data_IF_268006857255
#
_entry.id   IF_268006857255
#
_cell.length_a   1.000
_cell.length_b   1.000
_cell.length_c   1.000
_cell.angle_alpha   90.00
_cell.angle_beta   90.00
_cell.angle_gamma   90.00
#
_symmetry.space_group_name_H-M   'P 1'
#
loop_
_entity.id
_entity.type
_entity.pdbx_description
1 polymer ?
#
# COMPACT_ATOMS: atom_id res chain seq x y z
N UNK A 1 7.88 -21.14 13.18
CA UNK A 1 8.09 -20.06 13.08
C UNK A 1 9.46 -19.04 12.71
N UNK A 2 9.86 -19.45 11.36
CA UNK A 2 11.30 -18.14 11.22
C UNK A 2 11.40 -16.91 11.55
N UNK A 3 12.73 -16.80 12.30
CA UNK A 3 12.51 -15.92 13.02
C UNK A 3 12.62 -14.18 12.20
N UNK A 4 11.43 -13.88 13.35
CA UNK A 4 11.36 -12.45 13.22
C UNK A 4 12.31 -11.47 13.92
N UNK A 5 12.94 -10.45 13.51
CA UNK A 5 14.35 -9.50 13.42
C UNK A 5 13.31 -8.60 15.01
N UNK A 6 13.76 -8.93 16.09
CA UNK A 6 13.28 -8.41 17.22
C UNK A 6 13.66 -7.23 17.42
N UNK A 7 14.83 -6.77 16.78
CA UNK A 7 15.07 -5.27 17.05
C UNK A 7 14.39 -4.32 16.63
N UNK A 8 13.74 -4.78 15.13
CA UNK A 8 12.80 -4.07 13.89
C UNK A 8 11.03 -4.19 15.15
N UNK A 9 11.15 -5.03 15.63
CA UNK A 9 9.70 -5.62 16.24
C UNK A 9 9.61 -4.49 17.28
N UNK A 10 10.89 -4.82 18.20
CA UNK A 10 11.14 -3.84 19.42
C UNK A 10 10.63 -2.44 18.88
N UNK A 11 10.92 -2.07 17.74
CA UNK A 11 11.22 -0.41 17.59
C UNK A 11 10.00 -0.08 17.08
N UNK A 12 9.27 -0.98 16.36
CA UNK A 12 8.06 -0.73 15.57
C UNK A 12 6.92 -0.51 17.09
N UNK A 13 7.12 -1.03 18.11
CA UNK A 13 6.19 -1.75 19.33
C UNK A 13 6.15 -0.28 19.74
N UNK A 14 7.29 0.80 19.82
CA UNK A 14 7.52 2.05 20.40
C UNK A 14 6.33 2.63 19.87
N UNK A 15 6.41 3.12 18.07
CA UNK A 15 5.31 4.11 17.63
C UNK A 15 3.76 3.12 17.53
N UNK A 16 3.71 1.66 17.44
CA UNK A 16 2.40 1.05 17.39
C UNK A 16 2.32 0.71 18.49
N UNK A 17 0.44 0.29 18.84
CA UNK A 17 0.30 -0.50 19.89
C UNK A 17 0.25 -2.32 19.80
N UNK A 18 0.25 -2.41 18.39
CA UNK A 18 0.25 -3.48 17.98
C UNK A 18 1.52 -3.92 16.56
N UNK A 19 2.31 -4.76 16.54
CA UNK A 19 3.30 -5.64 15.63
C UNK A 19 2.44 -6.50 14.66
N UNK A 20 1.98 -7.04 13.78
CA UNK A 20 2.05 -8.49 13.54
C UNK A 20 2.65 -8.62 12.20
N UNK A 21 2.38 -9.96 11.34
CA UNK A 21 3.63 -10.53 10.05
C UNK A 21 2.41 -9.48 8.91
N UNK A 22 3.12 -9.51 8.09
CA UNK A 22 2.53 -8.46 7.05
C UNK A 22 0.37 -10.10 6.25
N UNK A 23 1.15 -10.72 6.51
CA UNK A 23 -0.01 -12.21 6.53
C UNK A 23 -1.24 -12.38 7.23
N UNK A 24 -0.72 -11.65 8.84
CA UNK A 24 -1.88 -12.03 9.87
C UNK A 24 -2.79 -10.52 9.84
N UNK A 25 -1.67 -9.55 9.56
CA UNK A 25 -2.42 -8.35 8.99
C UNK A 25 -3.28 -8.21 7.61
N UNK A 26 -3.21 -8.82 6.62
CA UNK A 26 -4.08 -9.11 5.63
C UNK A 26 -5.19 -10.06 6.39
N UNK A 27 -5.25 -10.84 7.11
CA UNK A 27 -6.12 -12.05 7.35
C UNK A 27 -6.94 -11.31 7.95
N UNK A 28 -6.73 -10.30 9.05
CA UNK A 28 -7.35 -9.26 9.57
C UNK A 28 -8.28 -8.27 8.94
N UNK A 29 -7.85 -7.60 7.70
CA UNK A 29 -8.71 -7.20 7.25
C UNK A 29 -9.46 -7.84 6.23
N UNK A 30 -9.45 -8.94 5.71
CA UNK A 30 -9.92 -9.68 4.95
C UNK A 30 -11.30 -10.57 5.49
N UNK A 31 -12.50 -11.20 4.88
CA UNK A 31 -13.24 -12.11 5.43
C UNK A 31 -12.74 -13.72 5.26
N UNK A 32 -12.47 -14.50 6.59
CA UNK A 32 -11.79 -15.33 6.79
C UNK A 32 -12.21 -16.47 5.75
N UNK A 33 -13.46 -16.54 4.73
CA UNK A 33 -14.17 -17.64 4.29
C UNK A 33 -13.24 -18.03 2.73
N UNK A 34 -12.65 -16.17 2.70
CA UNK A 34 -11.95 -16.35 1.42
C UNK A 34 -10.44 -16.04 1.27
N UNK A 35 -10.36 -14.83 2.19
CA UNK A 35 -9.64 -13.97 2.34
C UNK A 35 -8.13 -14.78 3.23
N UNK A 36 -8.16 -15.46 4.04
CA UNK A 36 -7.19 -16.05 4.93
C UNK A 36 -6.58 -17.22 3.35
N UNK A 37 -7.51 -17.79 2.47
CA UNK A 37 -6.97 -19.12 1.52
C UNK A 37 -6.20 -18.24 0.89
N UNK A 38 -6.52 -17.02 0.06
CA UNK A 38 -6.08 -15.65 -0.73
C UNK A 38 -4.57 -15.19 -0.53
N UNK A 39 -4.73 -15.19 1.00
CA UNK A 39 -3.18 -14.50 1.57
C UNK A 39 -2.52 -15.77 1.69
N UNK A 40 -2.88 -16.80 1.84
CA UNK A 40 -1.54 -18.22 2.16
C UNK A 40 -1.34 -18.43 0.45
N UNK A 41 -2.13 -18.77 -0.21
CA UNK A 41 -1.71 -18.62 -2.31
C UNK A 41 -1.07 -17.23 -2.59
N UNK A 42 -0.99 -16.40 -1.96
CA UNK A 42 -0.05 -15.26 -2.88
C UNK A 42 1.16 -15.39 -1.86
N UNK A 43 1.44 -15.64 -0.86
CA UNK A 43 2.49 -16.40 -0.54
C UNK A 43 3.59 -17.83 -0.85
N UNK A 44 2.34 -18.63 -1.26
CA UNK A 44 3.05 -19.66 -1.65
C UNK A 44 3.94 -19.44 -2.90
N UNK A 45 5.23 -20.23 -2.29
CA UNK A 45 5.92 -20.08 -4.06
C UNK A 45 5.48 -20.80 -5.04
N UNK A 46 5.48 -20.41 -6.12
CA UNK A 46 4.93 -20.99 -7.48
C UNK A 46 6.36 -22.04 -7.21
N UNK A 47 5.82 -23.42 -7.20
CA UNK A 47 6.77 -24.00 -7.59
C UNK A 47 6.53 -24.33 -9.21
N UNK A 48 7.91 -24.74 -9.73
CA UNK A 48 8.01 -24.27 -11.31
C UNK A 48 8.03 -22.85 -12.01
N UNK A 49 9.04 -22.67 -12.27
CA UNK A 49 9.84 -21.46 -13.10
C UNK A 49 9.61 -20.31 -13.64
N UNK A 50 9.01 -19.46 -12.50
CA UNK A 50 8.83 -18.12 -12.21
C UNK A 50 9.88 -17.32 -12.15
N UNK A 51 11.56 -17.19 -11.95
CA UNK A 51 12.23 -16.18 -11.63
C UNK A 51 12.58 -16.08 -10.23
N UNK A 52 13.56 -16.51 -9.91
CA UNK A 52 14.67 -16.58 -8.48
C UNK A 52 13.68 -15.10 -7.59
N UNK A 53 13.70 -14.15 -8.26
CA UNK A 53 13.73 -13.03 -7.82
C UNK A 53 12.43 -12.87 -7.30
N UNK A 54 11.16 -13.19 -7.80
CA UNK A 54 10.06 -12.84 -7.32
C UNK A 54 9.14 -13.63 -5.78
N UNK A 55 10.43 -14.86 -6.01
CA UNK A 55 10.45 -15.98 -4.92
C UNK A 55 11.03 -15.07 -3.82
N UNK A 56 11.80 -14.78 -4.14
CA UNK A 56 12.89 -13.97 -3.26
C UNK A 56 12.23 -12.99 -2.22
N UNK A 57 11.41 -11.94 -3.38
CA UNK A 57 10.46 -10.58 -3.18
C UNK A 57 9.63 -11.36 -2.26
N UNK A 58 8.47 -12.43 -2.75
CA UNK A 58 7.64 -12.25 -1.98
C UNK A 58 7.64 -13.24 -0.62
N UNK A 59 8.95 -14.17 -0.66
CA UNK A 59 9.69 -14.19 1.15
C UNK A 59 9.72 -12.79 1.75
N UNK A 60 10.42 -12.05 0.89
CA UNK A 60 10.52 -10.59 1.77
C UNK A 60 9.38 -10.10 1.98
N UNK A 61 8.37 -10.11 1.48
CA UNK A 61 7.13 -9.68 2.14
C UNK A 61 6.42 -10.59 3.25
N UNK A 62 6.53 -11.98 3.09
CA UNK A 62 5.96 -12.82 4.19
C UNK A 62 6.84 -12.31 5.26
N UNK A 63 7.70 -11.94 5.24
CA UNK A 63 8.97 -11.59 6.66
C UNK A 63 8.36 -10.22 7.10
N UNK A 64 7.79 -9.76 6.37
CA UNK A 64 7.28 -7.97 6.67
C UNK A 64 6.53 -7.54 7.86
N UNK A 65 6.87 -6.89 8.61
CA UNK A 65 6.48 -6.68 9.74
C UNK A 65 5.28 -5.36 9.46
N UNK A 66 4.26 -5.40 10.33
CA UNK A 66 3.20 -4.17 10.14
C UNK A 66 2.92 -3.37 11.94
N UNK A 67 3.21 -2.43 11.77
CA UNK A 67 2.75 -1.85 12.93
C UNK A 67 1.74 -1.04 12.62
N UNK A 68 0.31 -1.13 13.53
CA UNK A 68 -0.67 -0.80 13.48
C UNK A 68 -1.50 0.01 14.51
N UNK A 69 -2.31 0.99 14.61
CA UNK A 69 -3.11 1.54 15.93
C UNK A 69 -4.03 1.11 16.22
N UNK A 70 -5.18 0.34 14.81
CA UNK A 70 -6.20 0.03 14.76
C UNK A 70 -5.92 -1.79 14.98
N UNK A 71 -7.33 -1.65 16.06
CA UNK A 71 -7.73 -3.60 15.85
C UNK A 71 -9.36 -2.94 15.42
N UNK A 72 -9.19 -3.75 13.84
CA UNK A 72 -9.83 -4.14 13.38
C UNK A 72 -10.85 -5.60 14.38
N UNK A 73 -12.25 -5.04 15.01
CA UNK A 73 -12.78 -5.61 15.66
C UNK A 73 -13.72 -6.59 15.13
N UNK A 74 -13.74 -6.33 13.31
CA UNK A 74 -14.50 -7.38 12.43
C UNK A 74 -13.26 -6.98 11.20
N UNK A 75 -13.33 -7.68 9.73
CA UNK A 75 -12.63 -7.40 8.57
C UNK A 75 -13.36 -6.00 8.62
N UNK A 76 -12.34 -5.60 7.80
CA UNK A 76 -12.71 -4.16 7.14
C UNK A 76 -13.43 -4.01 6.25
N UNK A 77 -13.02 -5.14 4.95
CA UNK A 77 -12.81 -5.41 3.65
C UNK A 77 -14.84 -6.87 4.04
N UNK A 78 -15.92 -6.45 4.46
CA UNK A 78 -16.95 -7.73 4.78
C UNK A 78 -16.90 -8.15 3.69
N UNK A 79 -17.62 -7.15 2.69
CA UNK A 79 -18.22 -7.59 1.21
C UNK A 79 -16.81 -7.41 0.17
N UNK A 80 -15.78 -7.98 0.72
CA UNK A 80 -14.41 -8.48 -0.40
C UNK A 80 -15.10 -9.49 -0.88
N UNK A 81 -14.41 -9.75 -1.85
CA UNK A 81 -14.63 -11.39 -2.78
C UNK A 81 -12.80 -11.27 -3.47
N UNK A 82 -12.32 -12.68 -3.93
CA UNK A 82 -11.39 -12.62 -4.80
C UNK A 82 -11.68 -12.04 -6.12
N UNK A 83 -10.77 -10.67 -6.44
CA UNK A 83 -10.76 -10.80 -8.09
C UNK A 83 -10.77 -11.57 -8.67
N UNK A 84 -11.23 -11.57 -10.43
CA UNK A 84 -11.01 -12.19 -11.48
C UNK A 84 -9.91 -12.15 -11.52
N UNK A 85 -9.12 -13.00 -12.13
CA UNK A 85 -7.84 -12.67 -13.20
C UNK A 85 -8.34 -10.88 -14.37
N UNK A 86 -9.00 -11.57 -14.83
CA UNK A 86 -9.76 -10.13 -15.90
C UNK A 86 -9.83 -8.98 -14.91
N UNK A 87 -10.70 -9.08 -14.10
CA UNK A 87 -11.05 -7.87 -13.18
C UNK A 87 -9.87 -7.34 -12.76
N UNK A 88 -8.93 -7.77 -12.11
CA UNK A 88 -7.13 -7.69 -11.52
C UNK A 88 -6.24 -6.85 -12.70
N UNK A 89 -6.61 -7.34 -14.10
CA UNK A 89 -5.89 -7.02 -15.66
C UNK A 89 -6.79 -5.59 -15.85
N UNK A 90 -7.98 -5.49 -15.49
CA UNK A 90 -8.75 -4.46 -15.44
C UNK A 90 -8.28 -3.34 -14.43
N UNK A 91 -8.02 -3.15 -13.59
CA UNK A 91 -7.62 -2.11 -12.44
C UNK A 91 -6.74 -1.82 -12.66
N UNK A 92 -5.43 -1.55 -13.94
CA UNK A 92 -4.51 -0.98 -14.61
C UNK A 92 -3.41 -1.00 -13.90
N UNK A 93 -2.48 -0.12 -14.06
CA UNK A 93 -1.14 -0.39 -13.68
C UNK A 93 -0.57 -0.35 -12.53
N UNK A 94 0.49 -0.63 -11.70
CA UNK A 94 0.52 -0.95 -9.85
C UNK A 94 0.69 0.56 -10.19
N UNK A 95 1.42 1.65 -10.65
CA UNK A 95 1.52 2.95 -11.02
C UNK A 95 0.53 4.04 -10.88
N UNK A 96 -0.73 3.30 -11.99
CA UNK A 96 -2.29 4.30 -11.92
C UNK A 96 -2.97 4.20 -10.26
N UNK A 97 -2.82 2.54 -9.75
CA UNK A 97 -3.27 2.71 -8.70
C UNK A 97 -2.72 3.57 -7.57
N UNK A 98 -1.41 3.55 -7.66
CA UNK A 98 -0.83 3.84 -6.16
C UNK A 98 -0.49 5.27 -6.43
N UNK A 99 -1.41 5.97 -8.09
CA UNK A 99 -1.64 7.75 -8.28
C UNK A 99 -2.51 7.58 -7.69
N UNK A 100 -3.64 7.01 -8.06
CA UNK A 100 -4.88 7.25 -6.94
C UNK A 100 -4.91 7.19 -5.29
N UNK A 101 -4.33 6.16 -4.91
CA UNK A 101 -3.93 6.26 -3.90
C UNK A 101 -3.97 7.60 -2.98
N UNK A 102 -2.49 7.81 -3.86
CA UNK A 102 -1.69 9.43 -3.81
C UNK A 102 -3.05 10.00 -3.76
N UNK A 103 -3.85 10.23 -4.50
CA UNK A 103 -4.18 11.50 -4.79
C UNK A 103 -5.74 11.42 -3.79
N UNK A 104 -6.11 10.16 -3.65
CA UNK A 104 -7.23 10.43 -1.90
C UNK A 104 -6.61 10.37 -0.87
N UNK A 105 -4.96 10.22 -0.61
CA UNK A 105 -4.70 10.66 0.77
C UNK A 105 -4.31 11.92 0.93
N UNK A 106 -3.31 12.72 -0.07
CA UNK A 106 -4.28 14.43 -0.97
C UNK A 106 -5.52 14.88 -0.25
N UNK A 107 -6.72 14.31 -0.62
CA UNK A 107 -7.68 14.96 -0.09
C UNK A 107 -8.08 14.79 1.01
N UNK A 108 -7.58 13.56 1.49
CA UNK A 108 -7.71 13.17 3.03
C UNK A 108 -7.07 14.52 4.17
N UNK A 109 -6.26 14.91 3.58
CA UNK A 109 -5.35 15.61 4.25
C UNK A 109 -6.02 17.17 4.30
N UNK A 110 -6.56 17.52 3.12
CA UNK A 110 -7.50 18.82 2.90
C UNK A 110 -7.98 18.76 4.66
N UNK A 111 -9.17 17.73 4.01
CA UNK A 111 -9.96 17.78 5.01
C UNK A 111 -9.32 17.44 7.05
N UNK A 112 -8.42 17.44 6.99
CA UNK A 112 -7.35 17.40 8.09
C UNK A 112 -7.29 18.83 8.90
N UNK A 113 -6.83 20.02 7.47
CA UNK A 113 -5.93 20.91 7.70
C UNK A 113 -6.54 21.86 8.80
N UNK A 114 -7.56 21.46 9.36
CA UNK A 114 -8.84 22.31 10.57
C UNK A 114 -8.14 22.08 12.36
N UNK A 115 -7.30 20.78 12.19
CA UNK A 115 -6.83 20.46 13.27
C UNK A 115 -5.42 20.76 13.17
N UNK A 116 -4.28 20.91 14.04
CA UNK A 116 -3.32 21.25 14.72
C UNK A 116 -2.86 19.51 14.80
N UNK A 117 -2.44 18.96 13.72
CA UNK A 117 -1.82 17.95 13.60
C UNK A 117 -0.40 17.84 13.20
N UNK A 118 0.35 17.22 13.94
CA UNK A 118 2.18 17.12 13.11
C UNK A 118 1.69 16.05 12.30
N UNK A 119 0.97 16.35 11.38
CA UNK A 119 1.00 14.91 10.29
C UNK A 119 2.26 14.87 9.55
N UNK A 120 2.61 13.71 10.27
CA UNK A 120 4.16 12.83 9.85
C UNK A 120 3.61 12.63 7.73
N UNK A 121 4.40 13.51 7.36
CA UNK A 121 3.86 13.56 5.54
C UNK A 121 3.50 11.72 4.88
N UNK A 122 2.75 11.51 4.84
CA UNK A 122 2.68 10.26 4.12
C UNK A 122 3.75 9.50 3.49
N UNK A 123 4.61 8.81 3.47
CA UNK A 123 5.42 8.11 2.85
C UNK A 123 5.29 8.20 1.24
N UNK A 124 4.04 7.57 1.17
CA UNK A 124 3.47 7.80 -0.63
C UNK A 124 3.51 8.69 -0.84
N UNK A 125 3.40 9.67 -0.31
CA UNK A 125 2.41 11.25 -0.96
C UNK A 125 4.11 12.31 -0.83
N UNK A 126 5.25 11.84 0.06
CA UNK A 126 6.52 12.41 -0.19
C UNK A 126 7.05 12.78 -1.26
N UNK A 127 7.49 14.17 -1.40
CA UNK A 127 7.76 14.10 -3.10
C UNK A 127 6.77 14.86 -4.39
N UNK A 128 5.90 14.43 -3.73
CA UNK A 128 4.52 14.81 -4.55
C UNK A 128 3.66 16.17 -4.66
N UNK A 129 3.25 16.74 -5.36
CA UNK A 129 2.35 17.85 -5.46
C UNK A 129 1.11 17.75 -6.27
N UNK A 130 -0.09 18.34 -5.82
CA UNK A 130 -1.05 18.22 -7.00
C UNK A 130 -0.80 19.40 -8.04
N UNK A 131 -1.34 18.77 -9.22
CA UNK A 131 -0.93 20.06 -10.44
C UNK A 131 -1.92 21.58 -10.36
N UNK A 132 -2.61 21.53 -9.21
CA UNK A 132 -3.75 22.16 -9.11
C UNK A 132 -2.79 23.72 -7.94
N UNK A 133 -1.95 23.40 -6.94
CA UNK A 133 -0.87 23.86 -6.11
C UNK A 133 0.22 24.10 -7.16
N UNK A 134 0.23 23.81 -8.25
CA UNK A 134 1.31 24.30 -8.97
C UNK A 134 1.00 25.74 -9.77
N UNK A 135 -0.36 25.79 -10.20
CA UNK A 135 -1.24 26.84 -10.49
C UNK A 135 -1.11 28.04 -9.34
N UNK A 136 -1.21 28.04 -8.54
CA UNK A 136 -1.43 29.32 -7.56
C UNK A 136 0.47 30.08 -7.62
N UNK A 137 1.21 28.92 -7.54
CA UNK A 137 2.47 29.63 -7.74
C UNK A 137 3.08 29.87 -9.22
N UNK A 138 2.26 29.56 -10.07
CA UNK A 138 2.46 29.96 -11.64
C UNK A 138 1.74 30.97 -12.30
N UNK A 139 0.59 31.16 -11.72
CA UNK A 139 -0.53 31.88 -12.81
C UNK A 139 -1.23 31.31 -13.91
N UNK A 140 -0.97 29.81 -13.74
CA UNK A 140 -1.23 29.31 -15.12
C UNK A 140 -2.83 28.80 -15.06
N UNK A 141 -3.61 29.06 -16.60
CA UNK A 141 -4.97 28.73 -16.54
C UNK A 141 -5.07 27.35 -16.43
N UNK A 142 -5.71 26.51 -15.18
CA UNK A 142 -6.47 25.65 -14.69
C UNK A 142 -6.76 24.94 -16.03
N UNK A 143 -6.85 23.70 -16.32
CA UNK A 143 -7.48 22.80 -16.63
C UNK A 143 -8.35 22.34 -15.67
N UNK A 144 -9.60 22.92 -15.63
CA UNK A 144 -11.04 22.28 -14.34
C UNK A 144 -10.73 20.51 -14.77
N UNK A 145 -10.58 19.83 -13.59
CA UNK A 145 -10.24 18.50 -14.00
C UNK A 145 -8.73 17.63 -13.89
N UNK A 146 -7.68 18.40 -13.97
CA UNK A 146 -6.89 17.62 -14.14
C UNK A 146 -6.25 17.20 -12.52
N UNK A 147 -6.16 15.69 -12.49
CA UNK A 147 -6.50 15.35 -11.07
C UNK A 147 -4.66 14.81 -11.35
N UNK A 148 -3.76 15.43 -11.85
CA UNK A 148 -2.75 15.10 -11.98
C UNK A 148 -1.80 15.43 -10.93
N UNK A 149 -1.11 14.50 -10.65
CA UNK A 149 0.55 14.38 -9.70
C UNK A 149 1.67 15.45 -10.38
N UNK A 150 1.81 15.91 -9.51
CA UNK A 150 3.38 15.87 -10.69
C UNK A 150 4.51 15.69 -9.08
N UNK A 151 5.56 15.57 -9.58
CA UNK A 151 6.79 14.52 -8.79
C UNK A 151 8.23 15.45 -8.99
N UNK A 152 8.05 15.98 -7.83
CA UNK A 152 9.41 17.16 -7.61
C UNK A 152 10.50 16.35 -6.84
N UNK A 153 10.21 15.56 -6.52
CA UNK A 153 11.62 14.43 -5.91
C UNK A 153 11.58 12.98 -5.91
N UNK A 154 12.22 12.28 -6.46
CA UNK A 154 12.39 10.75 -6.70
C UNK A 154 12.04 9.89 -5.00
N UNK A 155 10.91 9.51 -5.21
CA UNK A 155 10.58 8.24 -3.92
C UNK A 155 10.86 7.33 -4.10
N UNK A 156 11.65 6.71 -3.70
CA UNK A 156 12.37 4.99 -3.81
C UNK A 156 11.39 4.02 -3.20
N UNK A 157 10.30 4.54 -2.25
CA UNK A 157 9.44 3.78 -2.09
C UNK A 157 8.29 3.52 -2.91
N UNK A 158 8.47 4.49 -3.72
CA UNK A 158 7.02 4.38 -4.58
C UNK A 158 7.59 3.77 -6.11
N UNK A 159 8.79 4.31 -6.07
CA UNK A 159 9.45 3.34 -7.43
C UNK A 159 9.60 1.70 -6.63
N UNK A 160 9.70 1.28 -5.53
CA UNK A 160 9.50 -0.04 -5.27
C UNK A 160 8.70 -0.65 -5.20
N UNK A 161 7.27 -0.15 -4.85
CA UNK A 161 5.89 -0.50 -5.52
C UNK A 161 5.64 -0.81 -6.28
N UNK A 162 5.92 0.44 -7.67
CA UNK A 162 5.44 0.47 -8.78
C UNK A 162 6.43 -0.80 -9.51
N UNK A 163 8.04 -0.63 -9.44
CA UNK A 163 8.67 -1.65 -9.91
C UNK A 163 8.45 -3.32 -9.74
N UNK A 164 7.97 -3.48 -8.19
CA UNK A 164 8.36 -4.85 -7.40
C UNK A 164 7.05 -5.61 -8.17
N UNK A 165 7.77 -6.87 -8.66
CA UNK A 165 6.52 -8.00 -9.34
C UNK A 165 5.63 -8.45 -7.86
N UNK A 166 6.08 -8.58 -7.24
CA UNK A 166 5.17 -8.60 -5.68
C UNK A 166 3.92 -8.21 -5.29
N UNK A 167 4.25 -6.92 -5.61
CA UNK A 167 2.72 -5.69 -5.34
C UNK A 167 2.00 -6.27 -6.76
N UNK A 168 2.15 -6.67 -7.98
CA UNK A 168 1.44 -7.20 -9.02
C UNK A 168 0.74 -8.40 -8.58
N UNK A 169 1.20 -9.53 -7.88
CA UNK A 169 0.98 -10.64 -7.15
C UNK A 169 0.09 -10.03 -6.34
N UNK A 170 -0.03 -8.95 -5.67
CA UNK A 170 -0.69 -8.49 -4.20
C UNK A 170 -2.46 -7.99 -5.07
N UNK A 171 -2.40 -7.35 -6.33
CA UNK A 171 -3.53 -7.27 -6.80
C UNK A 171 -4.19 -8.33 -7.07
N UNK A 172 -4.02 -9.84 -7.02
CA UNK A 172 -4.68 -10.81 -7.05
C UNK A 172 -5.34 -11.10 -5.92
N UNK A 173 -4.88 -10.18 -4.82
CA UNK A 173 -6.16 -10.23 -3.80
C UNK A 173 -6.56 -9.18 -3.80
#
# INVERSE_FOLDING_TARGET
MPGMDKETERLLMRFYPRVSSLADYLCQLLPQSEGHACVEELFQSPESSCSSNLSSSLACLRGALVGHSEIAQQPLYRTWRRPREEEALALGDVAQIVEQAQLRLFQQERGRQGRKTTSAANILTHGYRRADERASVFKLPLVSGSSALTNFYVNTNVTRIVMGPEWRRMLLL
#
